data_IF_920071798394
#
_entry.id   IF_920071798394
#
_cell.length_a   1.000
_cell.length_b   1.000
_cell.length_c   1.000
_cell.angle_alpha   90.00
_cell.angle_beta   90.00
_cell.angle_gamma   90.00
#
_symmetry.space_group_name_H-M   'P 1'
#
loop_
_entity.id
_entity.type
_entity.pdbx_description
1 polymer ?
#
# COMPACT_ATOMS: atom_id res chain seq x y z
N UNK A 1 4.34 9.77 41.36
CA UNK A 1 4.38 8.71 40.58
C UNK A 1 4.51 9.55 39.06
N UNK A 2 5.77 9.52 38.32
CA UNK A 2 5.78 10.45 36.96
C UNK A 2 4.66 9.65 36.17
N UNK A 3 3.55 10.01 35.30
CA UNK A 3 2.99 9.20 34.21
C UNK A 3 3.42 9.05 33.10
N UNK A 4 3.30 8.04 31.92
CA UNK A 4 4.27 7.93 30.91
C UNK A 4 3.22 8.46 30.19
N UNK A 5 4.20 9.09 28.67
CA UNK A 5 3.84 9.89 28.05
C UNK A 5 3.26 8.58 27.37
N UNK A 6 1.42 9.24 27.17
CA UNK A 6 1.01 7.98 26.31
C UNK A 6 1.14 8.53 24.83
N UNK A 7 1.65 7.86 23.79
CA UNK A 7 1.70 7.54 22.34
C UNK A 7 0.73 8.79 21.49
N UNK A 8 1.07 9.22 20.35
CA UNK A 8 0.33 9.91 19.48
C UNK A 8 -0.85 8.59 19.08
N UNK A 9 -2.10 9.34 19.05
CA UNK A 9 -2.86 8.61 18.76
C UNK A 9 -2.58 8.36 16.92
N UNK A 10 -2.59 7.22 16.65
CA UNK A 10 -2.33 6.85 15.48
C UNK A 10 -3.22 7.80 14.51
N UNK A 11 -2.98 7.82 13.40
CA UNK A 11 -3.83 8.92 12.07
C UNK A 11 -4.90 7.66 11.86
N UNK A 12 -6.17 7.96 12.31
CA UNK A 12 -7.55 7.23 11.90
C UNK A 12 -7.23 6.42 10.80
N UNK A 13 -7.51 5.25 10.27
CA UNK A 13 -7.71 5.08 8.97
C UNK A 13 -8.35 6.05 7.96
N UNK A 14 -8.36 7.01 6.86
CA UNK A 14 -9.08 6.84 5.75
C UNK A 14 -9.23 6.83 4.71
N UNK A 15 -9.81 5.35 4.43
CA UNK A 15 -10.38 4.46 3.42
C UNK A 15 -10.51 5.57 2.39
N UNK A 16 -11.23 6.81 2.64
CA UNK A 16 -11.64 7.48 0.94
C UNK A 16 -11.46 8.69 1.50
N UNK A 17 -11.14 9.91 0.52
CA UNK A 17 -10.92 10.89 0.39
C UNK A 17 -11.14 11.94 -0.82
N UNK A 18 -12.51 12.60 -1.13
CA UNK A 18 -13.12 12.72 -2.33
C UNK A 18 -13.26 11.92 -3.30
N UNK A 19 -12.34 12.12 -4.70
CA UNK A 19 -12.50 10.78 -5.98
C UNK A 19 -11.20 9.83 -5.67
N UNK A 20 -11.05 9.27 -4.74
CA UNK A 20 -10.22 8.30 -4.25
C UNK A 20 -10.55 7.40 -2.93
N UNK A 21 -10.65 6.14 -3.31
CA UNK A 21 -11.07 5.35 -2.42
C UNK A 21 -9.92 4.01 -2.16
N UNK A 22 -9.60 3.36 -1.03
CA UNK A 22 -8.60 2.36 -0.73
C UNK A 22 -9.57 1.13 -0.01
N UNK A 23 -8.40 -0.08 -0.39
CA UNK A 23 -8.58 -1.14 0.16
C UNK A 23 -7.76 -2.02 0.26
N UNK A 24 -7.22 -2.38 1.62
CA UNK A 24 -5.88 -3.37 1.83
C UNK A 24 -6.42 -4.96 2.17
N UNK A 25 -6.30 -5.93 1.48
CA UNK A 25 -6.66 -7.19 2.26
C UNK A 25 -5.18 -8.54 1.88
N UNK A 26 -5.35 -9.36 2.73
CA UNK A 26 -4.09 -10.37 2.08
C UNK A 26 -5.26 -10.81 1.42
N UNK A 27 -4.47 -11.18 0.32
CA UNK A 27 -4.89 -12.03 -0.69
C UNK A 27 -4.79 -14.13 -0.12
N UNK A 28 -6.17 -14.26 -0.39
CA UNK A 28 -6.84 -15.57 0.29
C UNK A 28 -5.94 -16.66 -0.73
N UNK A 29 -5.34 -16.86 -1.52
CA UNK A 29 -4.31 -17.70 -2.32
C UNK A 29 -3.10 -17.43 -1.02
N UNK A 30 -2.80 -17.14 -0.24
CA UNK A 30 -1.75 -16.60 1.00
C UNK A 30 -1.30 -18.07 1.15
N UNK A 31 -0.74 -18.75 1.07
CA UNK A 31 -0.06 -20.24 1.90
C UNK A 31 1.10 -20.05 2.95
N UNK A 32 1.07 -21.20 4.08
CA UNK A 32 1.73 -21.18 4.85
C UNK A 32 3.10 -20.40 5.48
N UNK A 33 3.83 -20.08 4.28
CA UNK A 33 5.19 -19.22 4.49
C UNK A 33 5.39 -18.69 3.21
N UNK A 34 4.57 -17.85 3.21
CA UNK A 34 4.67 -16.96 1.71
C UNK A 34 2.96 -16.16 1.82
N UNK A 35 2.80 -15.04 1.92
CA UNK A 35 1.46 -14.05 1.46
C UNK A 35 1.58 -13.09 0.10
N UNK A 36 0.60 -12.55 -0.13
CA UNK A 36 0.76 -11.14 -0.80
C UNK A 36 -0.36 -10.34 -0.27
N UNK A 37 0.12 -9.08 -0.15
CA UNK A 37 -1.20 -8.45 0.49
C UNK A 37 -1.31 -7.39 -0.55
N UNK A 38 -2.70 -6.95 -0.93
CA UNK A 38 -3.47 -6.60 -2.04
C UNK A 38 -4.12 -5.45 -1.50
N UNK A 39 -3.63 -4.03 -2.39
CA UNK A 39 -4.26 -2.59 -2.16
C UNK A 39 -4.79 -2.15 -3.03
N UNK A 40 -6.40 -2.40 -3.60
CA UNK A 40 -7.38 -1.59 -4.59
C UNK A 40 -7.35 -0.13 -4.13
N UNK A 41 -7.10 0.60 -5.29
CA UNK A 41 -7.71 1.80 -5.17
C UNK A 41 -8.31 2.07 -6.28
N UNK A 42 -9.81 2.98 -5.72
CA UNK A 42 -10.50 3.09 -7.12
C UNK A 42 -10.43 4.31 -7.30
N UNK A 43 -10.58 5.17 -8.02
CA UNK A 43 -10.68 7.10 -8.46
C UNK A 43 -12.09 7.01 -9.81
N UNK A 44 -12.88 7.91 -9.26
CA UNK A 44 -13.60 8.43 -9.59
C UNK A 44 -13.23 9.61 -10.93
N UNK A 45 -11.97 10.14 -10.93
CA UNK A 45 -11.53 10.76 -11.48
C UNK A 45 -10.36 11.19 -11.91
N UNK A 46 -9.67 11.15 -13.21
CA UNK A 46 -8.55 10.96 -13.97
C UNK A 46 -7.29 11.37 -13.11
N UNK A 47 -6.33 10.68 -12.71
CA UNK A 47 -5.20 10.81 -12.16
C UNK A 47 -4.15 11.17 -12.50
N UNK A 48 -3.43 12.27 -12.62
CA UNK A 48 -2.49 12.56 -13.24
C UNK A 48 -0.96 12.36 -12.10
N UNK A 49 -0.84 12.14 -10.97
CA UNK A 49 0.10 11.80 -9.91
C UNK A 49 -0.41 10.67 -9.47
N UNK A 50 0.07 9.54 -9.33
CA UNK A 50 0.11 8.46 -7.95
C UNK A 50 1.08 8.04 -7.13
N UNK A 51 1.03 8.02 -5.86
CA UNK A 51 2.12 7.76 -5.10
C UNK A 51 1.36 6.42 -3.78
N UNK A 52 1.80 5.29 -4.20
CA UNK A 52 1.07 4.41 -2.98
C UNK A 52 2.20 3.60 -2.76
N UNK A 53 2.23 3.49 -1.09
CA UNK A 53 3.68 3.11 -0.31
C UNK A 53 2.92 1.94 0.14
N UNK A 54 3.33 0.98 0.00
CA UNK A 54 2.57 -0.33 0.97
C UNK A 54 4.14 -0.67 1.69
N UNK A 55 3.72 -0.67 3.20
CA UNK A 55 5.00 -1.33 4.89
C UNK A 55 4.64 -2.30 4.81
N UNK A 56 4.95 -3.61 4.62
CA UNK A 56 5.45 -4.97 5.66
C UNK A 56 6.04 -4.92 6.22
N UNK A 57 5.46 -5.03 7.63
CA UNK A 57 6.27 -5.38 9.24
C UNK A 57 7.28 -6.42 9.34
N UNK A 58 8.65 -6.30 9.47
CA UNK A 58 9.02 -7.55 9.67
C UNK A 58 8.92 -8.66 10.76
N UNK A 59 8.95 -9.37 10.50
CA UNK A 59 8.30 -10.41 11.22
C UNK A 59 9.99 -11.51 11.05
N UNK A 60 9.16 -12.88 11.21
CA UNK A 60 10.75 -14.15 11.40
C UNK A 60 10.42 -14.39 9.98
N UNK A 61 11.46 -14.51 8.99
CA UNK A 61 11.78 -15.37 7.81
C UNK A 61 10.92 -14.11 6.58
N UNK A 62 10.77 -12.77 6.95
CA UNK A 62 9.85 -11.75 5.85
C UNK A 62 10.75 -11.36 5.06
N UNK A 63 10.90 -11.96 3.68
CA UNK A 63 11.63 -11.34 2.58
C UNK A 63 10.58 -10.87 1.37
N UNK A 64 11.27 -9.86 0.41
CA UNK A 64 10.83 -10.13 -0.66
C UNK A 64 10.69 -10.92 -2.02
N UNK A 65 9.49 -11.29 -1.93
CA UNK A 65 9.51 -12.04 -3.43
C UNK A 65 8.84 -11.31 -4.55
N UNK A 66 7.99 -10.64 -4.64
CA UNK A 66 8.05 -9.56 -5.85
C UNK A 66 6.47 -8.39 -5.46
N UNK A 67 6.27 -8.10 -6.31
CA UNK A 67 5.67 -6.78 -6.44
C UNK A 67 4.87 -6.85 -8.13
N UNK A 68 3.36 -6.47 -8.10
CA UNK A 68 2.46 -6.42 -9.19
C UNK A 68 1.56 -5.56 -8.99
N UNK A 69 1.03 -4.73 -10.48
CA UNK A 69 0.03 -4.23 -10.63
C UNK A 69 -1.19 -4.01 -11.76
N UNK A 70 -1.94 -4.20 -11.72
CA UNK A 70 -3.39 -3.78 -13.00
C UNK A 70 -2.21 -2.57 -13.80
N UNK A 71 -2.24 -1.59 -13.21
CA UNK A 71 -1.03 -0.83 -14.09
C UNK A 71 -0.35 -1.07 -14.46
N UNK A 72 -0.08 -0.85 -16.15
CA UNK A 72 1.08 -1.68 -16.55
C UNK A 72 2.53 -0.78 -16.35
N UNK A 73 3.32 -2.05 -15.80
CA UNK A 73 4.28 -1.64 -15.40
C UNK A 73 5.06 -0.69 -16.42
N UNK A 74 5.28 -0.27 -17.55
CA UNK A 74 5.76 0.62 -18.17
C UNK A 74 5.53 2.10 -17.52
N UNK A 75 3.80 2.44 -16.91
CA UNK A 75 3.18 3.67 -16.51
C UNK A 75 4.05 3.79 -15.00
N UNK A 76 4.89 2.87 -14.51
CA UNK A 76 4.93 2.96 -13.15
C UNK A 76 6.46 2.55 -13.12
N UNK A 77 6.91 3.95 -11.72
CA UNK A 77 8.19 2.99 -11.31
C UNK A 77 8.00 2.13 -9.93
N UNK A 78 8.55 1.29 -9.49
CA UNK A 78 8.17 0.24 -8.40
C UNK A 78 9.98 0.32 -7.82
N UNK A 79 9.60 0.72 -6.19
CA UNK A 79 11.02 0.27 -5.62
C UNK A 79 10.62 -0.73 -4.17
N UNK A 80 11.48 -1.10 -3.84
CA UNK A 80 11.92 -1.69 -2.80
C UNK A 80 12.49 -0.75 -1.48
N UNK A 81 12.67 -0.75 -0.46
CA UNK A 81 13.48 -0.12 0.52
C UNK A 81 13.13 -1.23 1.84
N UNK A 82 14.25 -1.74 2.23
CA UNK A 82 14.36 -2.92 3.56
C UNK A 82 15.18 -1.89 4.64
N UNK A 83 14.10 -1.64 5.46
CA UNK A 83 14.26 -0.62 6.47
C UNK A 83 14.36 -1.90 7.62
N UNK A 84 14.63 -1.20 9.12
CA UNK A 84 15.09 -2.71 9.68
C UNK A 84 13.83 -3.16 10.20
N UNK A 85 12.68 -2.78 10.22
CA UNK A 85 11.58 -2.71 10.91
C UNK A 85 10.27 -2.92 10.05
N UNK A 86 10.57 -3.58 8.64
CA UNK A 86 9.86 -3.32 7.31
C UNK A 86 10.48 -3.35 6.00
N UNK A 87 9.25 -4.32 4.85
CA UNK A 87 10.00 -4.07 3.57
C UNK A 87 8.86 -2.64 2.75
N UNK A 88 9.46 -1.72 2.73
CA UNK A 88 8.59 -0.81 1.94
C UNK A 88 8.40 -0.96 0.54
N UNK A 89 7.24 -1.25 -0.10
CA UNK A 89 7.23 -0.93 -1.56
C UNK A 89 6.88 0.61 -1.92
N UNK A 90 7.09 1.10 -3.22
CA UNK A 90 6.36 2.38 -3.58
C UNK A 90 6.33 2.34 -4.97
N UNK A 91 5.14 2.62 -5.42
CA UNK A 91 4.67 2.35 -6.72
C UNK A 91 4.28 4.10 -6.90
N UNK A 92 5.00 4.41 -8.07
CA UNK A 92 4.61 6.05 -8.15
C UNK A 92 4.41 5.82 -9.89
N UNK A 93 3.42 6.49 -10.49
CA UNK A 93 3.06 6.72 -12.01
C UNK A 93 3.98 7.83 -12.52
N UNK A 94 4.71 7.68 -13.41
CA UNK A 94 5.70 7.91 -13.93
C UNK A 94 4.97 9.84 -14.71
N UNK A 95 5.38 10.75 -14.58
CA UNK A 95 5.72 12.41 -14.87
C UNK A 95 4.77 11.79 -16.49
N UNK A 96 3.13 12.60 -16.71
CA UNK A 96 2.86 12.27 -17.92
C UNK A 96 1.86 11.26 -18.44
N UNK A 97 1.89 10.18 -17.26
CA UNK A 97 0.79 8.96 -17.79
C UNK A 97 -0.17 9.32 -16.82
N UNK A 98 -1.70 9.30 -17.58
CA UNK A 98 -3.01 9.41 -16.75
C UNK A 98 -3.70 8.21 -16.20
N UNK A 99 -3.85 8.12 -15.41
CA UNK A 99 -4.74 6.83 -14.99
C UNK A 99 -6.41 7.01 -15.16
N UNK A 100 -7.03 6.33 -15.97
CA UNK A 100 -8.63 6.49 -16.29
C UNK A 100 -9.23 6.19 -15.20
N UNK A 101 -10.49 6.84 -14.37
CA UNK A 101 -11.67 6.18 -13.51
C UNK A 101 -11.38 5.21 -13.49
N UNK A 102 -11.40 4.56 -12.58
CA UNK A 102 -11.47 2.76 -12.73
C UNK A 102 -10.94 2.28 -11.15
N UNK A 103 -10.90 1.15 -11.25
CA UNK A 103 -10.43 0.45 -10.00
C UNK A 103 -8.75 -0.63 -10.41
N UNK A 104 -7.60 -0.21 -9.52
CA UNK A 104 -6.15 -0.79 -10.01
C UNK A 104 -5.85 -1.25 -8.38
N UNK A 105 -5.41 -2.32 -8.96
CA UNK A 105 -4.93 -3.20 -8.18
C UNK A 105 -3.08 -3.35 -8.06
N UNK A 106 -2.78 -2.90 -6.73
CA UNK A 106 -1.24 -3.02 -6.50
C UNK A 106 -0.89 -4.14 -5.39
N UNK A 107 0.08 -5.16 -5.59
CA UNK A 107 0.20 -6.37 -5.00
C UNK A 107 1.69 -6.38 -4.78
N UNK A 108 1.99 -6.67 -3.39
CA UNK A 108 3.25 -6.90 -2.45
C UNK A 108 3.20 -8.18 -2.40
N UNK A 109 4.78 -9.15 -2.17
CA UNK A 109 4.26 -10.52 -2.20
C UNK A 109 5.76 -10.90 -1.39
N UNK A 110 5.72 -11.21 -0.28
CA UNK A 110 6.78 -12.01 0.76
C UNK A 110 6.50 -13.38 1.20
N UNK A 111 7.98 -13.74 1.46
CA UNK A 111 7.65 -15.30 2.56
C UNK A 111 7.43 -14.58 4.03
N UNK A 112 7.23 -15.67 4.39
CA UNK A 112 7.13 -15.34 5.98
C UNK A 112 7.37 -16.82 6.54
N UNK A 113 7.74 -16.85 8.06
CA UNK A 113 8.10 -18.10 8.70
C UNK A 113 6.55 -18.74 8.67
N UNK A 114 6.80 -20.31 8.89
CA UNK A 114 5.88 -20.97 8.89
C UNK A 114 4.57 -20.64 10.30
N UNK A 115 3.27 -21.05 9.98
CA UNK A 115 2.28 -20.75 11.24
C UNK A 115 1.27 -19.76 11.04
N UNK A 116 1.33 -19.01 9.55
CA UNK A 116 0.18 -18.24 9.40
C UNK A 116 1.04 -16.61 9.28
N UNK A 117 0.47 -15.53 8.65
CA UNK A 117 1.32 -14.29 8.91
C UNK A 117 0.38 -13.49 10.01
N UNK A 118 0.45 -11.86 10.65
CA UNK A 118 -0.37 -11.45 11.29
C UNK A 118 -0.40 -9.90 10.85
N UNK A 119 -1.05 -9.69 9.90
CA UNK A 119 -0.95 -8.57 9.06
C UNK A 119 -1.39 -7.20 9.64
N UNK A 120 -1.73 -7.47 11.23
CA UNK A 120 -1.86 -6.22 11.77
C UNK A 120 -1.03 -4.88 11.95
N UNK A 121 0.31 -5.41 11.93
CA UNK A 121 1.05 -4.08 11.66
C UNK A 121 1.75 -3.65 10.75
N UNK A 122 1.11 -4.04 8.87
CA UNK A 122 1.35 -3.78 7.82
C UNK A 122 0.31 -2.55 7.33
N UNK A 123 0.81 -1.77 6.48
CA UNK A 123 -0.05 -0.84 6.62
C UNK A 123 0.09 -0.14 5.17
N UNK A 124 -0.68 0.94 4.31
CA UNK A 124 -0.57 1.46 3.02
C UNK A 124 -0.87 2.81 3.03
N UNK A 125 -0.82 3.81 2.47
CA UNK A 125 -0.95 4.65 2.09
C UNK A 125 -0.80 5.46 0.62
N UNK A 126 -1.91 6.12 0.36
CA UNK A 126 -2.21 6.84 -0.92
C UNK A 126 -2.22 7.84 -1.26
N UNK A 127 -1.31 8.67 -2.36
CA UNK A 127 -1.23 10.19 -2.43
C UNK A 127 -1.51 10.00 -3.66
N UNK A 128 -2.76 10.55 -4.18
CA UNK A 128 -3.41 11.11 -6.11
C UNK A 128 -3.93 12.68 -6.09
N UNK A 129 -3.39 12.69 -7.35
CA UNK A 129 -4.09 14.11 -7.55
C UNK A 129 -4.45 13.91 -9.04
N UNK A 130 -5.88 14.78 -9.15
CA UNK A 130 -6.70 14.77 -10.31
C UNK A 130 -6.22 15.63 -11.22
N UNK A 131 -6.88 14.88 -12.38
CA UNK A 131 -6.67 16.20 -13.66
C UNK A 131 -6.97 17.94 -13.67
N UNK A 132 -8.16 17.77 -13.12
CA UNK A 132 -8.09 19.34 -11.92
C UNK A 132 -7.07 20.12 -10.72
N UNK A 133 -6.40 19.06 -10.55
CA UNK A 133 -4.87 19.82 -9.50
C UNK A 133 -5.41 19.48 -8.27
N UNK A 134 -6.94 18.39 -7.84
CA UNK A 134 -7.22 18.34 -6.60
C UNK A 134 -6.52 16.75 -6.03
N UNK A 135 -6.36 17.42 -4.75
CA UNK A 135 -5.19 16.16 -4.09
C UNK A 135 -5.91 15.55 -3.15
N UNK A 136 -5.95 14.23 -3.41
CA UNK A 136 -6.37 13.11 -1.92
C UNK A 136 -5.81 12.04 -1.79
N UNK A 137 -5.89 11.93 -0.26
CA UNK A 137 -4.74 11.38 0.56
C UNK A 137 -5.62 9.82 1.47
N UNK A 138 -5.50 8.56 0.91
CA UNK A 138 -5.93 7.24 1.81
C UNK A 138 -4.70 6.54 2.55
N UNK A 139 -5.37 6.06 3.87
CA UNK A 139 -4.45 4.96 4.06
C UNK A 139 -5.60 4.16 5.09
N UNK A 140 -5.07 2.71 5.29
CA UNK A 140 -5.27 1.92 6.04
C UNK A 140 -4.72 0.43 6.54
N UNK A 141 -4.73 -0.44 6.80
CA UNK A 141 -4.25 -1.95 7.27
C UNK A 141 -4.56 -2.94 6.09
N UNK A 142 -4.04 -3.96 6.30
CA UNK A 142 -4.39 -5.42 5.97
C UNK A 142 -5.14 -6.31 6.84
#
# INVERSE_FOLDING_TARGET
>A
MPRSPAAPPGRAASVQQGFLWSNGAVDPHSIDNWAQSNVTLKNSETVTALQLRVRVARTADVTSTGAWSTVVADELVTSLEQQPDALVYTFTLKPGVHLAPGAHMFAVQYGHATGGRNPSRDSYEAIATALDGTRAEVNGGF
#
